data_IF_947489103278
#
_entry.id   IF_947489103278
#
_cell.length_a   1.000
_cell.length_b   1.000
_cell.length_c   1.000
_cell.angle_alpha   90.00
_cell.angle_beta   90.00
_cell.angle_gamma   90.00
#
_symmetry.space_group_name_H-M   'P 1'
#
loop_
_entity.id
_entity.type
_entity.pdbx_description
1 polymer ?
#
# COMPACT_ATOMS: atom_id res chain seq x y z
N UNK A 1 11.37 1.96 -24.76
CA UNK A 1 10.06 1.60 -24.42
C UNK A 1 10.46 1.75 -22.90
N UNK A 2 9.74 2.34 -21.86
CA UNK A 2 9.81 2.36 -20.83
C UNK A 2 8.55 1.15 -20.04
N UNK A 3 9.37 0.06 -19.75
CA UNK A 3 7.80 -0.46 -18.96
C UNK A 3 7.58 -0.27 -17.77
N UNK A 4 5.90 -0.61 -17.56
CA UNK A 4 5.33 -0.22 -16.17
C UNK A 4 5.96 -0.88 -15.13
N UNK A 5 7.14 -1.39 -15.16
CA UNK A 5 7.81 -1.75 -14.44
C UNK A 5 9.11 -0.69 -13.77
N UNK A 6 9.08 0.40 -15.00
CA UNK A 6 10.32 1.46 -14.85
C UNK A 6 9.62 2.80 -13.95
N UNK A 7 7.96 2.51 -14.30
CA UNK A 7 7.22 3.88 -13.32
C UNK A 7 7.39 3.90 -11.69
N UNK A 8 8.14 5.29 -11.82
CA UNK A 8 8.19 5.39 -10.19
C UNK A 8 9.48 4.79 -9.74
N UNK A 9 10.38 4.35 -10.30
CA UNK A 9 11.74 3.57 -10.04
C UNK A 9 12.67 4.37 -9.57
N UNK A 10 12.69 5.94 -10.20
CA UNK A 10 13.11 7.30 -9.58
C UNK A 10 13.06 7.55 -8.05
N UNK A 11 11.79 6.71 -7.43
CA UNK A 11 10.99 7.42 -6.07
C UNK A 11 11.44 6.09 -5.01
N UNK A 12 11.55 5.01 -5.77
CA UNK A 12 12.27 3.50 -4.66
C UNK A 12 12.81 3.62 -3.77
N UNK A 13 13.97 4.18 -4.43
CA UNK A 13 15.51 4.11 -3.37
C UNK A 13 15.23 4.86 -2.00
N UNK A 14 14.35 6.45 -2.46
CA UNK A 14 14.40 7.02 -1.47
C UNK A 14 12.93 6.75 -0.13
N UNK A 15 12.38 6.01 -0.79
CA UNK A 15 10.76 5.12 -0.46
C UNK A 15 11.51 4.18 0.68
N UNK A 16 12.72 3.43 -0.06
CA UNK A 16 13.40 2.27 0.38
C UNK A 16 14.04 2.93 1.84
N UNK A 17 14.61 4.20 1.97
CA UNK A 17 15.07 4.80 3.52
C UNK A 17 13.87 5.23 3.91
N UNK A 18 12.90 5.04 4.03
CA UNK A 18 11.60 5.63 5.00
C UNK A 18 11.35 7.11 4.23
N UNK A 19 11.39 7.73 3.12
CA UNK A 19 10.89 9.03 2.76
C UNK A 19 9.40 8.97 3.08
N UNK A 20 8.16 9.53 3.01
CA UNK A 20 6.98 9.16 2.95
C UNK A 20 6.35 10.24 1.54
N UNK A 21 7.03 11.44 1.37
CA UNK A 21 6.62 12.02 -0.07
C UNK A 21 7.06 10.99 -1.41
N UNK A 22 8.20 10.39 -0.97
CA UNK A 22 8.55 9.43 -2.17
C UNK A 22 8.04 8.25 -2.45
N UNK A 23 7.07 7.30 -1.09
CA UNK A 23 6.17 6.89 -0.78
C UNK A 23 5.32 6.58 -2.24
N UNK A 24 4.57 8.39 -1.65
CA UNK A 24 3.39 8.86 -2.40
C UNK A 24 3.68 8.90 -3.66
N UNK A 25 4.71 9.53 -4.15
CA UNK A 25 5.29 9.34 -5.38
C UNK A 25 5.13 8.58 -6.64
N UNK A 26 5.90 7.69 -5.78
CA UNK A 26 6.06 6.12 -6.30
C UNK A 26 4.43 5.19 -6.52
N UNK A 27 3.70 5.56 -5.50
CA UNK A 27 2.29 5.14 -5.68
C UNK A 27 1.42 5.91 -7.06
N UNK A 28 1.46 7.32 -6.72
CA UNK A 28 1.03 7.97 -8.30
C UNK A 28 1.28 7.75 -9.20
N UNK A 29 2.56 7.40 -9.04
CA UNK A 29 3.45 6.97 -10.56
C UNK A 29 2.56 5.53 -10.95
N UNK A 30 2.17 4.88 -9.70
CA UNK A 30 1.51 3.41 -10.23
C UNK A 30 0.09 3.26 -10.66
N UNK A 31 -0.38 4.09 -10.02
CA UNK A 31 -2.34 4.51 -10.23
C UNK A 31 -2.22 5.13 -11.76
N UNK A 32 -1.49 6.00 -11.82
CA UNK A 32 -1.34 7.10 -13.17
C UNK A 32 -0.65 5.88 -14.62
N UNK A 33 0.12 4.99 -14.01
CA UNK A 33 0.58 4.01 -15.02
C UNK A 33 -0.65 2.88 -15.16
N UNK A 34 -1.60 2.91 -14.28
CA UNK A 34 -2.55 1.86 -14.73
C UNK A 34 -3.47 2.54 -15.28
N UNK A 35 -4.06 3.51 -15.17
CA UNK A 35 -5.13 4.20 -15.76
C UNK A 35 -5.02 4.52 -17.55
N UNK A 36 -4.29 3.50 -17.75
CA UNK A 36 -3.73 3.06 -18.88
C UNK A 36 -4.12 1.99 -19.64
N UNK A 37 -5.55 1.75 -20.35
CA UNK A 37 -5.46 0.58 -20.89
C UNK A 37 -4.46 -0.05 -21.61
N UNK A 38 -3.37 -0.71 -21.79
CA UNK A 38 -2.54 -1.84 -22.04
C UNK A 38 -2.81 -2.95 -21.86
N UNK A 39 -3.78 -3.39 -22.34
CA UNK A 39 -4.47 -4.57 -22.64
C UNK A 39 -2.84 -5.54 -22.68
N UNK A 40 -3.16 -6.99 -22.20
CA UNK A 40 -1.99 -7.58 -22.29
C UNK A 40 -0.51 -7.40 -22.00
N UNK A 41 0.32 -8.14 -21.43
CA UNK A 41 0.80 -9.44 -21.66
C UNK A 41 1.22 -10.25 -20.71
N UNK A 42 0.98 -9.91 -19.49
CA UNK A 42 1.58 -10.68 -18.17
C UNK A 42 0.53 -11.17 -16.75
N UNK A 43 0.34 -12.21 -17.23
CA UNK A 43 -0.85 -12.69 -16.05
C UNK A 43 0.35 -13.11 -15.12
N UNK A 44 1.35 -12.67 -14.62
CA UNK A 44 1.97 -12.80 -13.19
C UNK A 44 1.86 -11.15 -12.52
N UNK A 45 1.03 -11.12 -11.51
CA UNK A 45 1.11 -10.39 -10.32
C UNK A 45 1.96 -9.95 -10.00
N UNK A 46 3.55 -9.76 -10.15
CA UNK A 46 5.01 -9.70 -9.16
C UNK A 46 4.15 -8.21 -8.83
N UNK A 47 4.38 -8.42 -7.63
CA UNK A 47 3.57 -7.95 -6.46
C UNK A 47 3.49 -6.21 -6.65
N UNK A 48 2.91 -5.47 -6.75
CA UNK A 48 2.72 -4.20 -7.29
C UNK A 48 3.61 -3.50 -6.36
N UNK A 49 4.19 -3.52 -5.31
CA UNK A 49 5.07 -3.30 -3.96
C UNK A 49 6.10 -4.15 -4.02
N UNK A 50 6.47 -5.66 -4.34
CA UNK A 50 7.32 -6.80 -4.50
C UNK A 50 8.76 -5.99 -4.17
N UNK A 51 9.34 -5.10 -4.66
CA UNK A 51 10.30 -4.81 -4.88
C UNK A 51 11.06 -4.07 -3.20
N UNK A 52 9.79 -2.83 -2.83
CA UNK A 52 9.81 -2.50 -1.61
C UNK A 52 9.63 -3.25 -0.59
N UNK A 53 8.31 -4.33 -0.70
CA UNK A 53 8.08 -5.48 0.47
C UNK A 53 9.62 -6.13 0.60
N UNK A 54 10.56 -6.74 -0.29
CA UNK A 54 11.52 -7.76 -0.16
C UNK A 54 12.86 -6.78 0.06
N UNK A 55 12.66 -5.35 0.00
CA UNK A 55 13.97 -4.71 0.46
C UNK A 55 14.19 -3.63 1.62
N UNK A 56 12.50 -3.43 1.70
CA UNK A 56 12.53 -2.68 3.01
C UNK A 56 12.95 -3.01 4.57
N UNK A 57 13.53 -1.96 5.29
CA UNK A 57 14.09 -2.36 6.38
C UNK A 57 12.71 -2.15 7.42
N UNK A 58 12.56 -3.29 8.30
CA UNK A 58 11.04 -3.40 8.87
C UNK A 58 10.96 -1.90 9.50
N UNK A 59 12.17 -1.76 10.57
CA UNK A 59 11.54 0.09 10.95
C UNK A 59 11.38 0.89 10.07
N UNK A 60 11.28 1.11 9.02
CA UNK A 60 11.23 1.82 8.19
C UNK A 60 9.55 1.64 7.27
N UNK A 61 9.55 0.31 7.04
CA UNK A 61 8.26 -0.09 7.08
C UNK A 61 7.14 0.33 7.83
N UNK A 62 7.27 0.26 9.41
CA UNK A 62 6.44 0.73 10.13
C UNK A 62 6.48 1.67 10.04
N UNK A 63 7.48 2.86 10.06
CA UNK A 63 7.70 4.64 10.09
C UNK A 63 6.55 4.65 8.96
N UNK A 64 6.96 4.00 7.55
CA UNK A 64 5.76 4.55 6.40
C UNK A 64 4.35 4.39 6.60
N UNK A 65 3.79 3.75 7.10
CA UNK A 65 2.69 3.15 7.73
C UNK A 65 1.67 4.27 7.81
N UNK A 66 2.46 5.55 8.72
CA UNK A 66 1.58 6.38 8.85
C UNK A 66 1.05 7.08 7.37
N UNK A 67 2.03 7.45 6.33
CA UNK A 67 1.83 7.85 5.15
C UNK A 67 1.07 7.31 4.21
N UNK A 68 0.70 6.27 4.56
CA UNK A 68 -0.05 5.38 3.54
C UNK A 68 -1.64 5.04 4.05
N UNK A 69 -1.47 5.30 5.48
CA UNK A 69 -2.88 5.08 6.15
C UNK A 69 -3.87 6.68 5.67
N UNK A 70 -2.56 7.00 5.69
CA UNK A 70 -3.31 9.06 5.43
C UNK A 70 -3.90 8.99 3.84
N UNK A 71 -2.94 8.39 2.87
CA UNK A 71 -3.37 8.28 1.58
C UNK A 71 -4.41 7.35 1.24
N UNK A 72 -4.43 6.32 2.12
CA UNK A 72 -6.02 5.17 1.96
C UNK A 72 -6.98 6.21 2.48
N UNK A 73 -7.24 6.73 3.12
CA UNK A 73 -7.90 7.54 3.66
C UNK A 73 -8.54 8.67 2.94
N UNK A 74 -7.81 9.08 1.99
CA UNK A 74 -8.11 10.02 1.11
C UNK A 74 -8.51 9.62 -0.13
N UNK A 75 -8.30 8.47 -0.59
CA UNK A 75 -8.80 8.11 -1.68
C UNK A 75 -10.24 7.68 -1.87
N UNK A 76 -10.89 8.46 -3.19
CA UNK A 76 -12.07 8.14 -3.59
C UNK A 76 -12.69 7.06 -4.36
N UNK A 77 -11.39 6.96 -4.97
CA UNK A 77 -11.19 5.79 -6.22
C UNK A 77 -11.55 4.65 -6.01
N UNK A 78 -12.37 3.68 -6.34
CA UNK A 78 -11.96 1.82 -5.69
C UNK A 78 -10.33 1.67 -5.59
N UNK A 79 -9.85 1.52 -7.09
CA UNK A 79 -8.67 1.29 -7.49
C UNK A 79 -7.47 1.76 -7.24
N UNK A 80 -7.51 3.31 -6.74
CA UNK A 80 -6.60 3.76 -5.82
C UNK A 80 -6.74 3.59 -4.43
N UNK A 81 -7.69 2.90 -3.68
CA UNK A 81 -8.04 3.04 -2.61
C UNK A 81 -7.81 1.41 -2.03
N UNK A 82 -7.96 0.15 -2.94
CA UNK A 82 -7.57 -1.32 -2.92
C UNK A 82 -5.87 -1.04 -3.57
N UNK A 83 -5.62 -0.31 -4.42
CA UNK A 83 -3.39 0.13 -4.10
C UNK A 83 -3.35 0.70 -2.83
N UNK A 84 -3.95 1.28 -2.22
CA UNK A 84 -3.37 1.88 -1.17
C UNK A 84 -3.36 0.99 0.29
N UNK A 85 -4.57 0.48 0.24
CA UNK A 85 -4.44 -0.96 1.13
C UNK A 85 -4.06 -2.13 1.07
N UNK A 86 -3.62 -2.07 -0.14
CA UNK A 86 -2.47 -3.32 -0.26
C UNK A 86 -1.04 -2.96 -0.01
N UNK A 87 -0.54 -1.65 -0.67
CA UNK A 87 0.45 -0.80 0.49
C UNK A 87 0.73 -0.89 1.45
N UNK A 88 -0.48 -0.56 2.60
CA UNK A 88 -0.57 -0.46 3.55
C UNK A 88 -0.38 -1.83 4.33
N UNK A 89 -0.99 -3.24 3.68
CA UNK A 89 -0.86 -4.65 4.13
C UNK A 89 0.48 -5.00 3.55
N UNK A 90 1.24 -4.65 2.97
CA UNK A 90 2.34 -5.00 2.91
C UNK A 90 3.72 -4.73 3.54
N UNK A 91 3.49 -3.17 3.77
CA UNK A 91 3.99 -2.87 4.86
C UNK A 91 3.84 -3.54 6.36
N UNK A 92 2.43 -3.85 6.76
CA UNK A 92 2.38 -4.16 8.26
C UNK A 92 2.96 -5.79 7.89
N UNK A 93 3.30 -6.33 7.45
CA UNK A 93 3.71 -7.65 7.09
C UNK A 93 5.55 -7.21 6.90
N UNK A 94 5.60 -6.55 6.54
CA UNK A 94 7.40 -5.98 6.29
C UNK A 94 7.56 -5.32 7.38
N UNK A 95 7.17 -5.01 8.39
CA UNK A 95 7.55 -4.44 9.61
C UNK A 95 7.51 -5.17 10.89
N UNK A 96 7.36 -6.64 11.15
CA UNK A 96 7.56 -7.64 11.46
C UNK A 96 7.49 -7.60 12.91
N UNK A 97 6.15 -6.58 13.02
CA UNK A 97 6.04 -6.19 14.42
C UNK A 97 4.76 -6.33 14.11
N UNK A 98 3.89 -6.87 16.44
CA UNK A 98 2.98 -6.81 16.52
C UNK A 98 2.03 -5.24 17.02
N UNK A 99 2.91 -4.18 17.10
CA UNK A 99 3.05 -3.05 17.39
C UNK A 99 1.97 -2.18 16.60
N UNK A 100 1.04 -1.79 16.77
CA UNK A 100 0.06 -1.05 16.17
C UNK A 100 0.96 0.72 15.75
N UNK A 101 1.04 1.09 14.68
CA UNK A 101 1.21 2.99 14.54
C UNK A 101 -0.55 3.25 14.74
N UNK A 102 0.26 4.28 15.76
CA UNK A 102 -1.03 5.45 16.31
C UNK A 102 -1.78 5.73 14.93
N UNK A 103 -1.45 6.16 13.70
CA UNK A 103 -2.50 6.51 12.90
C UNK A 103 -2.98 5.20 12.31
N UNK A 104 -2.84 4.37 12.24
CA UNK A 104 -3.68 2.75 11.85
C UNK A 104 -4.27 2.80 13.02
N UNK A 105 -4.39 2.48 14.04
CA UNK A 105 -5.13 2.83 15.20
C UNK A 105 -6.34 4.27 15.44
N UNK A 106 -5.81 5.03 15.20
CA UNK A 106 -6.66 5.80 14.58
C UNK A 106 -7.92 6.02 14.00
N UNK A 107 -7.47 5.14 12.97
CA UNK A 107 -7.88 5.31 11.59
C UNK A 107 -8.76 4.53 10.96
N UNK A 108 -8.60 3.04 11.69
CA UNK A 108 -9.02 1.47 11.23
C UNK A 108 -10.01 1.51 11.02
N UNK A 109 -11.22 1.84 11.57
CA UNK A 109 -12.80 1.68 12.00
C UNK A 109 -13.30 2.91 10.85
N UNK A 110 -12.63 3.58 9.96
CA UNK A 110 -13.25 4.59 8.88
C UNK A 110 -12.64 3.97 7.71
N UNK A 111 -11.25 3.47 7.52
CA UNK A 111 -10.45 2.31 6.62
C UNK A 111 -11.52 1.37 6.50
N UNK A 112 -11.74 0.48 7.22
CA UNK A 112 -12.71 -0.52 7.20
C UNK A 112 -14.49 -0.23 6.48
N UNK A 113 -14.81 0.60 7.77
CA UNK A 113 -16.15 1.05 6.85
C UNK A 113 -15.91 1.45 5.74
N UNK A 114 -14.95 1.82 4.79
CA UNK A 114 -14.71 2.77 3.73
C UNK A 114 -14.73 1.05 2.76
N UNK A 115 -13.34 0.39 3.07
CA UNK A 115 -13.84 -1.01 2.39
C UNK A 115 -15.07 -2.02 2.52
N UNK A 116 -15.77 -2.00 2.99
CA UNK A 116 -17.06 -2.30 3.25
C UNK A 116 -18.22 -1.61 2.00
N UNK A 117 -17.85 -0.65 1.55
CA UNK A 117 -18.52 0.50 0.93
C UNK A 117 -18.67 0.28 -0.20
N UNK A 118 -17.04 -0.70 -0.65
CA UNK A 118 -16.60 -0.79 -1.91
C UNK A 118 -17.01 -1.87 -2.10
N UNK A 119 -16.86 -2.95 -1.27
CA UNK A 119 -16.61 -4.21 -1.07
C UNK A 119 -15.47 -5.25 -1.71
N UNK A 120 -15.41 -6.67 -2.17
CA UNK A 120 -14.38 -7.14 -2.72
C UNK A 120 -12.85 -7.33 -2.01
N UNK A 121 -11.60 -7.24 -2.99
CA UNK A 121 -10.42 -7.18 -2.10
C UNK A 121 -10.11 -6.05 -1.46
N UNK A 122 -10.51 -4.62 -1.20
CA UNK A 122 -10.31 -3.81 -0.31
C UNK A 122 -10.63 -4.13 1.18
N UNK A 123 -11.57 -5.43 1.62
CA UNK A 123 -12.16 -6.06 2.22
C UNK A 123 -11.19 -7.41 2.81
N UNK A 124 -10.28 -8.09 2.33
CA UNK A 124 -9.45 -8.88 2.04
C UNK A 124 -8.19 -7.97 2.55
N UNK A 125 -7.63 -7.29 2.23
CA UNK A 125 -6.39 -6.15 2.62
C UNK A 125 -6.93 -5.80 4.03
N UNK A 126 -8.19 -5.42 4.31
CA UNK A 126 -8.47 -4.91 5.71
C UNK A 126 -8.46 -5.92 6.91
N UNK A 127 -8.60 -7.96 6.34
CA UNK A 127 -8.63 -8.43 6.88
C UNK A 127 -7.29 -8.98 7.12
N UNK A 128 -6.45 -8.87 6.23
CA UNK A 128 -4.94 -9.08 6.57
C UNK A 128 -4.47 -8.48 7.15
N UNK A 129 -4.76 -7.25 7.72
CA UNK A 129 -3.82 -5.81 8.46
C UNK A 129 -4.30 -6.30 9.87
N UNK A 130 -6.13 -6.56 9.83
CA UNK A 130 -6.30 -6.80 11.19
C UNK A 130 -6.12 -8.20 11.85
N UNK A 131 -5.68 -9.28 10.89
CA UNK A 131 -5.20 -10.74 11.25
C UNK A 131 -4.09 -10.53 11.65
N UNK A 132 -2.93 -9.66 11.72
CA UNK A 132 -1.92 -9.14 11.67
C UNK A 132 -1.27 -8.67 13.18
N UNK A 133 -2.39 -7.77 13.69
CA UNK A 133 -2.58 -7.51 14.76
C UNK A 133 -3.72 -8.48 15.67
N UNK A 134 -3.98 -9.67 15.48
CA UNK A 134 -4.59 -10.45 16.07
C UNK A 134 -5.98 -9.62 16.84
N UNK A 135 -6.58 -9.24 15.79
CA UNK A 135 -7.83 -8.64 15.99
C UNK A 135 -7.86 -7.60 17.44
N UNK A 136 -6.58 -6.63 17.33
CA UNK A 136 -6.60 -5.80 18.57
C UNK A 136 -6.74 -4.43 17.97
N UNK A 137 -7.18 -4.16 16.50
CA UNK A 137 -7.88 -3.11 15.98
C UNK A 137 -9.11 -3.39 15.52
#
# INVERSE_FOLDING_TARGET
MSSVLDLGKEHLQEALEGNPEELKALFRARVSGWGKTYAHEEEMTVGLFSDLEQQIEPYLAFSLLSAVVDLAESEEDFDNFNCALDLASSLVVASLTTEIPRSLQAKFSTLESKAVRFGGEPVDSIAVIRGHYRNAL
#
